data_IF_115667181821
#
_entry.id   IF_115667181821
#
_cell.length_a   1.000
_cell.length_b   1.000
_cell.length_c   1.000
_cell.angle_alpha   90.00
_cell.angle_beta   90.00
_cell.angle_gamma   90.00
#
_symmetry.space_group_name_H-M   'P 1'
#
loop_
_entity.id
_entity.type
_entity.pdbx_description
1 polymer ?
#
# COMPACT_ATOMS: atom_id res chain seq x y z
N UNK A 1 -0.40 82.58 -26.30
CA UNK A 1 0.62 81.46 -25.46
C UNK A 1 -0.50 80.36 -24.75
N UNK A 2 -0.45 79.01 -25.81
CA UNK A 2 -1.63 78.06 -25.55
C UNK A 2 -0.05 76.59 -24.76
N UNK A 3 -0.56 76.49 -23.02
CA UNK A 3 0.43 75.25 -22.65
C UNK A 3 -0.47 73.85 -23.23
N UNK A 4 0.50 73.24 -23.37
CA UNK A 4 0.59 71.75 -24.17
C UNK A 4 0.53 71.26 -22.37
N UNK A 5 -0.38 70.26 -22.13
CA UNK A 5 -0.17 69.77 -21.53
C UNK A 5 0.68 68.24 -21.22
N UNK A 6 0.73 67.97 -20.12
CA UNK A 6 2.27 66.66 -19.82
C UNK A 6 1.49 65.10 -20.54
N UNK A 7 1.83 64.73 -21.28
CA UNK A 7 1.37 63.17 -21.79
C UNK A 7 2.02 62.23 -20.95
N UNK A 8 0.70 61.53 -19.85
CA UNK A 8 1.13 60.85 -18.80
C UNK A 8 2.05 59.29 -19.51
N UNK A 9 2.59 58.89 -18.05
CA UNK A 9 3.51 57.54 -18.85
C UNK A 9 2.27 55.82 -18.83
N UNK A 10 1.04 56.08 -19.36
CA UNK A 10 0.28 54.99 -19.54
C UNK A 10 1.13 54.12 -20.08
N UNK A 11 1.95 54.22 -20.64
CA UNK A 11 2.84 52.77 -21.89
C UNK A 11 3.73 52.53 -21.06
N UNK A 12 4.33 52.94 -20.04
CA UNK A 12 5.51 52.60 -18.81
C UNK A 12 4.59 51.32 -18.04
N UNK A 13 3.61 51.39 -17.56
CA UNK A 13 2.91 50.97 -16.73
C UNK A 13 2.29 49.52 -16.98
N UNK A 14 1.40 49.59 -18.26
CA UNK A 14 1.54 48.54 -19.44
C UNK A 14 2.47 47.80 -19.38
N UNK A 15 3.45 48.39 -19.26
CA UNK A 15 5.08 47.48 -19.93
C UNK A 15 5.76 46.80 -18.50
N UNK A 16 5.54 47.44 -17.70
CA UNK A 16 6.06 46.85 -16.42
C UNK A 16 4.61 45.59 -16.04
N UNK A 17 3.39 46.25 -15.93
CA UNK A 17 2.39 44.51 -15.78
C UNK A 17 2.49 43.69 -16.63
N UNK A 18 2.50 43.78 -18.09
CA UNK A 18 3.13 42.82 -18.87
C UNK A 18 4.37 41.98 -18.23
N UNK A 19 5.31 42.30 -17.96
CA UNK A 19 6.77 41.78 -17.25
C UNK A 19 6.29 41.19 -16.27
N UNK A 20 5.63 41.95 -15.52
CA UNK A 20 5.32 40.70 -13.80
C UNK A 20 4.25 39.63 -14.57
N UNK A 21 3.48 39.76 -15.16
CA UNK A 21 2.61 38.58 -15.96
C UNK A 21 3.43 37.42 -16.66
N UNK A 22 4.87 38.10 -17.13
CA UNK A 22 5.16 36.91 -17.57
C UNK A 22 6.20 36.73 -16.75
N UNK A 23 6.87 37.41 -15.99
CA UNK A 23 7.42 36.76 -14.87
C UNK A 23 6.64 35.78 -14.07
N UNK A 24 5.24 35.93 -13.66
CA UNK A 24 4.46 34.83 -12.82
C UNK A 24 4.28 33.55 -13.81
N UNK A 25 3.87 33.89 -14.87
CA UNK A 25 4.30 32.48 -16.21
C UNK A 25 5.03 31.43 -16.52
N UNK A 26 6.17 32.14 -15.67
CA UNK A 26 8.16 31.47 -15.87
C UNK A 26 8.61 30.67 -14.13
N UNK A 27 7.18 30.10 -13.58
CA UNK A 27 7.20 29.58 -12.60
C UNK A 27 7.33 27.91 -12.87
N UNK A 28 6.26 27.57 -14.21
CA UNK A 28 6.38 26.47 -14.25
C UNK A 28 7.67 25.52 -15.04
N UNK A 29 8.35 24.95 -14.41
CA UNK A 29 9.59 24.56 -14.88
C UNK A 29 9.22 23.60 -15.41
N UNK A 30 9.92 23.31 -16.55
CA UNK A 30 9.40 22.65 -17.87
C UNK A 30 9.77 20.76 -17.45
N UNK A 31 10.93 20.93 -16.95
CA UNK A 31 11.33 19.59 -16.46
C UNK A 31 10.08 19.02 -15.40
N UNK A 32 9.64 19.82 -14.50
CA UNK A 32 9.21 19.66 -13.19
C UNK A 32 7.89 19.12 -14.06
N UNK A 33 7.30 19.22 -15.04
CA UNK A 33 6.18 19.07 -15.72
C UNK A 33 6.47 17.43 -16.24
N UNK A 34 7.23 17.34 -17.03
CA UNK A 34 7.96 16.41 -17.83
C UNK A 34 7.70 14.70 -16.48
N UNK A 35 9.06 15.30 -15.73
CA UNK A 35 9.06 14.33 -14.20
C UNK A 35 7.74 14.18 -13.70
N UNK A 36 6.58 14.61 -13.55
CA UNK A 36 4.94 14.28 -13.20
C UNK A 36 4.54 13.32 -13.99
N UNK A 37 4.85 13.89 -15.33
CA UNK A 37 4.24 13.29 -16.81
C UNK A 37 4.74 11.49 -16.82
N UNK A 38 6.13 11.40 -16.51
CA UNK A 38 6.83 9.90 -15.68
C UNK A 38 5.98 9.12 -14.93
N UNK A 39 5.79 10.13 -13.85
CA UNK A 39 5.48 9.57 -12.18
C UNK A 39 3.89 9.46 -13.03
N UNK A 40 2.80 9.91 -13.08
CA UNK A 40 1.96 9.60 -13.93
C UNK A 40 1.52 8.25 -14.37
N UNK A 41 2.80 8.15 -15.40
CA UNK A 41 2.38 6.81 -16.27
C UNK A 41 3.19 5.40 -15.28
N UNK A 42 4.04 5.60 -14.90
CA UNK A 42 4.40 4.47 -13.47
C UNK A 42 3.58 4.49 -12.71
N UNK A 43 2.66 5.42 -11.86
CA UNK A 43 1.59 5.19 -10.93
C UNK A 43 0.11 4.06 -12.08
N UNK A 44 0.40 4.18 -13.10
CA UNK A 44 -0.53 3.40 -13.42
C UNK A 44 0.04 1.89 -14.11
N UNK A 45 1.07 1.95 -13.88
CA UNK A 45 1.74 0.46 -14.57
C UNK A 45 2.19 -0.72 -14.23
N UNK A 46 1.21 -0.68 -12.88
CA UNK A 46 0.75 -2.14 -12.21
C UNK A 46 -0.29 -2.54 -12.23
N UNK A 47 -1.40 -1.63 -12.84
CA UNK A 47 -2.70 -1.87 -12.63
C UNK A 47 -3.25 -2.88 -14.14
N UNK A 48 -2.54 -3.51 -15.16
CA UNK A 48 -2.55 -4.38 -15.99
C UNK A 48 -2.91 -6.12 -15.70
N UNK A 49 -3.69 -6.46 -16.44
CA UNK A 49 -3.56 -8.13 -15.96
C UNK A 49 -2.25 -8.72 -16.69
N UNK A 50 -1.23 -8.64 -15.44
CA UNK A 50 -0.58 -10.18 -15.92
C UNK A 50 -0.98 -11.43 -14.57
N UNK A 51 -0.77 -12.53 -15.10
CA UNK A 51 -0.75 -13.71 -14.79
C UNK A 51 0.35 -14.73 -14.44
N UNK A 52 1.33 -14.38 -15.34
CA UNK A 52 2.24 -15.48 -15.04
C UNK A 52 3.21 -14.28 -14.25
N UNK A 53 3.45 -15.41 -12.63
CA UNK A 53 4.17 -14.73 -11.53
C UNK A 53 5.66 -14.97 -12.03
N UNK A 54 5.97 -15.76 -12.70
CA UNK A 54 7.75 -15.39 -12.75
C UNK A 54 7.80 -14.34 -13.89
N UNK A 55 7.06 -14.19 -15.06
CA UNK A 55 7.52 -12.69 -15.48
C UNK A 55 7.36 -11.48 -14.41
N UNK A 56 6.25 -11.75 -13.94
CA UNK A 56 6.19 -10.35 -12.73
C UNK A 56 7.29 -10.15 -11.51
N UNK A 57 7.43 -11.80 -11.26
CA UNK A 57 9.04 -11.83 -10.11
C UNK A 57 9.87 -11.03 -10.67
N UNK A 58 10.87 -11.14 -11.94
CA UNK A 58 11.67 -10.98 -13.14
C UNK A 58 11.88 -9.23 -13.47
N UNK A 59 10.67 -9.27 -13.84
CA UNK A 59 10.48 -7.73 -13.62
C UNK A 59 9.75 -6.53 -12.99
N UNK A 60 9.61 -6.89 -11.77
CA UNK A 60 9.23 -6.53 -10.63
C UNK A 60 10.68 -5.46 -10.12
N UNK A 61 11.77 -6.06 -9.86
CA UNK A 61 12.78 -5.88 -8.91
C UNK A 61 13.62 -4.28 -9.63
N UNK A 62 13.57 -4.33 -10.97
CA UNK A 62 13.74 -3.47 -12.20
C UNK A 62 12.57 -2.03 -11.95
N UNK A 63 11.67 -2.29 -11.84
CA UNK A 63 10.58 -1.42 -11.92
C UNK A 63 10.34 -0.21 -11.18
N UNK A 64 10.35 -1.53 -9.63
CA UNK A 64 10.58 -1.17 -8.28
C UNK A 64 11.70 0.24 -8.12
N UNK A 65 13.08 -0.02 -8.63
CA UNK A 65 13.88 0.92 -8.47
C UNK A 65 13.60 2.11 -9.23
N UNK A 66 13.20 2.10 -10.19
CA UNK A 66 12.67 2.67 -11.75
C UNK A 66 11.84 3.91 -11.08
N UNK A 67 11.00 3.14 -10.57
CA UNK A 67 9.72 3.99 -9.94
C UNK A 67 10.00 5.27 -8.31
N UNK A 68 10.81 4.35 -7.87
CA UNK A 68 11.27 5.24 -6.11
C UNK A 68 12.35 5.91 -7.22
N UNK A 69 12.89 5.68 -7.88
CA UNK A 69 13.81 6.64 -8.39
C UNK A 69 13.39 8.43 -8.78
N UNK A 70 12.30 7.96 -9.62
CA UNK A 70 11.59 8.86 -10.16
C UNK A 70 10.60 9.49 -8.89
N UNK A 71 10.24 8.71 -7.57
CA UNK A 71 9.52 9.38 -6.99
C UNK A 71 10.30 10.17 -5.61
N UNK A 72 11.48 10.08 -5.79
CA UNK A 72 12.88 10.92 -4.97
C UNK A 72 12.90 12.50 -5.80
N UNK A 73 12.18 12.72 -6.78
CA UNK A 73 12.42 13.53 -7.59
C UNK A 73 10.91 14.33 -7.37
N UNK A 74 9.77 14.12 -7.14
CA UNK A 74 8.18 14.32 -7.14
C UNK A 74 8.02 13.61 -5.50
N UNK A 75 8.26 13.95 -4.47
CA UNK A 75 7.84 13.09 -3.23
C UNK A 75 6.53 13.55 -2.49
N UNK A 76 5.72 13.98 -3.23
CA UNK A 76 4.41 14.65 -2.97
C UNK A 76 3.57 14.24 -4.13
N UNK A 77 4.10 13.02 -5.10
CA UNK A 77 3.34 12.94 -6.20
C UNK A 77 2.62 11.14 -5.86
N UNK A 78 1.21 11.58 -4.82
CA UNK A 78 0.23 10.81 -4.11
C UNK A 78 0.14 9.44 -4.95
N UNK A 79 0.10 9.28 -5.86
CA UNK A 79 -0.47 7.83 -6.97
C UNK A 79 1.03 7.02 -7.45
N UNK A 80 2.17 7.99 -7.38
CA UNK A 80 3.47 6.85 -7.37
C UNK A 80 3.83 6.65 -5.93
N UNK A 81 3.93 7.35 -5.18
CA UNK A 81 3.87 6.82 -3.46
C UNK A 81 3.25 5.46 -3.26
N UNK A 82 1.73 5.47 -3.80
CA UNK A 82 1.17 4.77 -3.87
C UNK A 82 1.61 3.45 -4.24
N UNK A 83 1.64 3.36 -5.52
CA UNK A 83 2.19 2.41 -6.78
C UNK A 83 3.44 2.18 -6.13
N UNK A 84 4.75 2.44 -5.69
CA UNK A 84 5.64 2.18 -5.09
C UNK A 84 5.88 1.45 -4.01
N UNK A 85 4.90 2.29 -2.90
CA UNK A 85 4.55 1.58 -1.48
C UNK A 85 3.89 0.11 -1.89
N UNK A 86 2.88 -0.29 -2.22
CA UNK A 86 1.85 -0.87 -2.74
C UNK A 86 3.33 -2.42 -3.27
N UNK A 87 3.75 -1.55 -4.45
CA UNK A 87 4.60 -2.54 -5.22
C UNK A 87 5.62 -3.32 -4.11
N UNK A 88 6.69 -2.35 -3.58
CA UNK A 88 7.46 -3.01 -2.55
C UNK A 88 6.90 -4.00 -1.34
N UNK A 89 5.52 -3.53 -0.85
CA UNK A 89 4.61 -4.65 -0.05
C UNK A 89 4.39 -5.72 -0.43
N UNK A 90 3.83 -5.81 -1.68
CA UNK A 90 3.53 -7.01 -2.96
C UNK A 90 4.87 -7.62 -3.13
N UNK A 91 5.88 -7.16 -3.50
CA UNK A 91 6.71 -8.55 -3.69
C UNK A 91 7.60 -9.06 -2.50
N UNK A 92 7.53 -7.75 -1.90
CA UNK A 92 8.26 -8.73 -0.11
C UNK A 92 7.09 -9.92 0.32
N UNK A 93 5.87 -9.77 0.68
CA UNK A 93 4.68 -10.79 0.31
C UNK A 93 4.91 -11.93 -0.48
N UNK A 94 4.60 -11.33 -1.75
CA UNK A 94 4.19 -12.83 -3.28
C UNK A 94 5.77 -13.61 -3.42
N UNK A 95 7.03 -12.91 -2.94
CA UNK A 95 8.27 -13.59 -3.55
C UNK A 95 9.20 -13.82 -2.59
N UNK A 96 9.41 -12.72 -1.67
CA UNK A 96 10.45 -13.34 -0.50
C UNK A 96 9.86 -13.67 0.81
N UNK A 97 8.67 -13.58 0.96
CA UNK A 97 8.22 -14.18 2.47
C UNK A 97 7.66 -15.57 2.31
N UNK A 98 6.97 -15.70 0.93
CA UNK A 98 6.35 -16.95 0.41
C UNK A 98 7.99 -18.06 0.55
N UNK A 99 8.88 -16.75 -0.29
CA UNK A 99 9.93 -18.04 -0.34
C UNK A 99 10.32 -18.40 1.03
N UNK A 100 10.84 -17.60 1.99
CA UNK A 100 11.01 -17.77 3.33
C UNK A 100 10.24 -18.99 4.25
N UNK A 101 8.92 -19.34 3.88
CA UNK A 101 8.15 -19.79 4.34
C UNK A 101 8.15 -21.48 3.85
N UNK A 102 8.65 -21.45 2.15
CA UNK A 102 9.14 -22.74 1.77
C UNK A 102 10.33 -23.17 2.08
N UNK A 103 11.32 -22.30 2.58
CA UNK A 103 12.69 -22.38 3.23
C UNK A 103 12.87 -23.16 3.87
N UNK A 104 11.79 -22.75 4.87
CA UNK A 104 12.33 -22.52 6.82
C UNK A 104 12.16 -24.57 7.20
N UNK A 105 11.68 -25.54 6.20
CA UNK A 105 11.33 -27.00 6.84
C UNK A 105 12.88 -27.31 6.88
N UNK A 106 13.78 -26.52 5.60
CA UNK A 106 14.91 -27.48 4.84
C UNK A 106 15.95 -26.38 5.60
N UNK A 107 16.16 -25.07 5.61
CA UNK A 107 16.83 -23.82 5.99
C UNK A 107 16.39 -22.61 6.82
N UNK A 108 16.27 -23.50 8.31
CA UNK A 108 15.53 -22.12 8.83
C UNK A 108 16.67 -21.09 9.48
N UNK A 109 17.77 -21.11 8.73
CA UNK A 109 19.05 -19.96 8.78
C UNK A 109 18.40 -18.95 7.22
N UNK A 110 18.53 -19.83 6.52
CA UNK A 110 17.89 -19.32 5.03
C UNK A 110 16.88 -18.62 5.57
N UNK A 111 15.66 -19.02 5.37
CA UNK A 111 13.90 -18.49 5.93
C UNK A 111 14.15 -17.23 6.92
N UNK A 112 15.17 -17.30 7.80
CA UNK A 112 15.74 -16.17 7.99
C UNK A 112 15.94 -14.90 7.96
N UNK A 113 17.22 -15.36 6.75
CA UNK A 113 17.39 -13.74 5.78
C UNK A 113 17.00 -13.69 5.29
N UNK A 114 15.76 -14.35 4.84
CA UNK A 114 14.97 -14.09 4.03
C UNK A 114 13.56 -13.19 4.30
N UNK A 115 13.49 -13.37 5.45
CA UNK A 115 12.62 -12.57 6.75
C UNK A 115 12.84 -11.47 6.62
N UNK A 116 14.26 -10.99 6.90
CA UNK A 116 14.69 -10.18 7.60
C UNK A 116 14.74 -9.25 6.20
N UNK A 117 15.07 -9.78 5.16
CA UNK A 117 15.22 -8.85 3.86
C UNK A 117 13.97 -8.64 3.24
N UNK A 118 12.52 -9.53 3.79
CA UNK A 118 11.22 -8.56 3.36
C UNK A 118 10.64 -7.79 4.68
N UNK A 119 11.12 -7.98 5.65
CA UNK A 119 10.91 -6.74 6.73
C UNK A 119 11.67 -5.55 5.78
N UNK A 120 13.00 -5.79 5.62
CA UNK A 120 13.28 -4.28 5.09
C UNK A 120 12.67 -3.63 3.66
N UNK A 121 12.24 -4.32 3.23
CA UNK A 121 11.35 -4.20 2.28
C UNK A 121 10.15 -3.76 2.56
N UNK A 122 8.92 -4.42 3.14
CA UNK A 122 7.95 -3.90 3.97
C UNK A 122 8.45 -2.33 4.42
N UNK A 123 9.57 -2.30 4.84
CA UNK A 123 10.01 -0.80 5.89
C UNK A 123 10.28 0.02 5.06
N UNK A 124 10.75 -0.14 3.74
CA UNK A 124 11.01 0.23 2.79
C UNK A 124 9.41 1.31 2.04
N UNK A 125 8.93 0.51 1.51
CA UNK A 125 7.20 0.53 1.18
C UNK A 125 6.55 1.70 2.12
N UNK A 126 6.64 1.30 3.25
CA UNK A 126 5.83 2.24 4.40
C UNK A 126 7.09 3.67 4.88
N UNK A 127 7.81 3.42 4.44
CA UNK A 127 8.80 4.97 4.53
C UNK A 127 8.20 6.35 2.98
N UNK A 128 7.73 5.34 1.88
CA UNK A 128 8.11 6.04 0.45
C UNK A 128 6.17 6.53 0.83
N UNK A 129 5.67 5.38 1.40
CA UNK A 129 4.34 6.20 1.92
C UNK A 129 4.15 7.05 2.96
N UNK A 130 4.50 7.36 3.93
CA UNK A 130 4.74 8.09 5.33
C UNK A 130 5.14 9.18 4.65
N UNK A 131 6.21 9.54 4.04
CA UNK A 131 7.01 10.62 3.72
C UNK A 131 6.36 11.20 2.28
N UNK A 132 5.38 10.50 1.75
CA UNK A 132 4.32 10.83 0.49
C UNK A 132 2.97 11.64 1.28
N UNK A 133 2.34 11.48 2.47
CA UNK A 133 1.86 11.48 3.76
C UNK A 133 2.16 12.95 4.25
N UNK A 134 3.19 13.13 5.08
CA UNK A 134 4.04 13.85 5.28
C UNK A 134 4.16 15.21 4.69
N UNK A 135 4.39 15.08 3.21
CA UNK A 135 4.65 15.83 2.07
C UNK A 135 3.41 16.44 1.76
N UNK A 136 2.28 16.01 1.79
CA UNK A 136 1.35 16.47 1.93
C UNK A 136 0.15 17.07 3.19
N UNK A 137 0.59 16.75 3.80
CA UNK A 137 0.39 17.48 5.64
C UNK A 137 1.47 17.65 6.34
N UNK A 138 2.39 18.65 6.68
CA UNK A 138 3.54 18.74 7.37
C UNK A 138 2.86 18.68 8.90
N UNK A 139 3.36 17.43 9.38
CA UNK A 139 2.99 17.16 10.73
C UNK A 139 2.40 15.61 11.03
N UNK A 140 1.91 15.14 9.66
CA UNK A 140 1.04 13.99 9.87
C UNK A 140 1.71 12.86 10.53
N UNK A 141 2.52 12.32 10.27
CA UNK A 141 3.08 11.49 11.46
C UNK A 141 3.42 11.70 12.91
N UNK A 142 3.66 13.30 13.00
CA UNK A 142 3.27 13.57 14.76
C UNK A 142 2.15 13.39 15.40
N UNK A 143 1.21 13.99 14.19
CA UNK A 143 -0.20 14.15 14.71
C UNK A 143 -0.99 12.68 14.72
N UNK A 144 -0.34 11.73 13.90
CA UNK A 144 -0.42 10.14 14.15
C UNK A 144 -0.17 9.45 15.30
N UNK A 145 1.08 9.95 15.79
CA UNK A 145 1.58 9.39 16.55
C UNK A 145 1.07 9.51 18.82
N UNK A 146 0.11 11.01 18.14
CA UNK A 146 0.06 11.82 19.37
C UNK A 146 -1.65 11.21 18.91
N UNK A 147 -2.30 10.29 18.63
CA UNK A 147 -3.32 10.40 18.03
C UNK A 147 -4.62 11.28 18.49
N UNK A 148 -4.24 12.47 17.46
CA UNK A 148 -4.91 13.76 17.30
C UNK A 148 -6.14 13.65 16.86
N UNK A 149 -7.10 13.62 17.70
CA UNK A 149 -8.53 13.36 17.05
C UNK A 149 -9.29 14.50 16.04
N UNK A 150 -7.97 15.13 15.41
CA UNK A 150 -8.63 16.19 14.48
C UNK A 150 -8.10 15.64 13.41
N UNK A 151 -6.98 14.78 12.70
CA UNK A 151 -6.37 14.36 11.72
C UNK A 151 -7.02 13.24 10.83
N UNK A 152 -7.53 14.07 9.85
CA UNK A 152 -8.25 13.47 8.43
C UNK A 152 -7.70 13.02 7.33
N UNK A 153 -7.50 11.91 6.58
CA UNK A 153 -7.53 11.93 5.55
C UNK A 153 -8.50 12.67 4.43
N UNK A 154 -7.62 12.92 3.50
CA UNK A 154 -8.39 12.97 1.80
C UNK A 154 -8.68 12.12 1.10
N UNK A 155 -9.40 11.75 0.14
CA UNK A 155 -9.91 10.86 -0.46
C UNK A 155 -8.52 10.20 -1.37
N UNK A 156 -8.04 11.62 -1.89
CA UNK A 156 -6.58 10.78 -3.33
C UNK A 156 -5.31 10.35 -1.68
N UNK A 157 -5.34 10.68 -0.76
CA UNK A 157 -4.81 9.95 0.39
C UNK A 157 -4.62 8.20 0.93
N UNK A 158 -5.89 7.94 0.58
CA UNK A 158 -6.36 6.68 1.47
C UNK A 158 -5.66 5.30 0.33
N UNK A 159 -5.50 5.51 -0.79
CA UNK A 159 -4.73 4.47 -1.19
C UNK A 159 -3.01 4.68 -0.29
N UNK A 160 -2.14 5.64 -0.59
CA UNK A 160 -1.28 5.65 0.19
C UNK A 160 -1.07 5.44 1.73
N UNK A 161 -2.16 5.73 2.60
CA UNK A 161 -2.35 5.58 3.70
C UNK A 161 -2.49 3.66 3.91
N UNK A 162 -3.09 3.24 3.21
CA UNK A 162 -3.37 1.71 2.50
C UNK A 162 -2.36 1.23 2.65
N UNK A 163 -1.56 1.02 1.94
CA UNK A 163 0.00 0.94 1.63
C UNK A 163 1.00 1.45 2.79
N UNK A 164 1.02 2.47 3.41
CA UNK A 164 1.58 2.87 4.38
C UNK A 164 1.10 1.76 5.56
N UNK A 165 -0.21 1.43 5.99
CA UNK A 165 -0.63 0.47 7.00
C UNK A 165 0.04 -0.76 6.69
N UNK A 166 -0.10 -1.45 5.88
CA UNK A 166 0.00 -2.70 5.06
C UNK A 166 1.78 -3.10 5.40
N UNK A 167 2.07 -2.06 4.95
CA UNK A 167 4.00 -2.46 4.92
C UNK A 167 4.16 -2.44 6.28
N UNK A 168 3.25 -1.53 7.21
CA UNK A 168 4.16 -1.66 8.38
C UNK A 168 3.32 -2.72 9.25
N UNK A 169 1.89 -3.15 9.14
CA UNK A 169 1.58 -4.60 9.57
C UNK A 169 3.10 -5.86 8.98
N UNK A 170 2.79 -5.22 7.78
CA UNK A 170 3.87 -6.67 7.58
C UNK A 170 5.64 -6.79 8.08
N UNK A 171 6.00 -5.42 8.14
CA UNK A 171 7.14 -5.27 8.80
C UNK A 171 7.28 -5.62 10.32
N UNK A 172 6.18 -5.17 11.03
CA UNK A 172 5.32 -5.69 12.57
C UNK A 172 5.16 -7.63 12.30
N UNK A 173 4.75 -7.56 11.50
CA UNK A 173 4.25 -9.20 11.44
C UNK A 173 6.11 -10.06 11.47
N UNK A 174 6.85 -9.91 10.88
CA UNK A 174 7.95 -10.27 10.66
C UNK A 174 9.22 -9.88 12.06
N UNK A 175 8.80 -9.17 12.66
CA UNK A 175 9.55 -8.58 13.32
C UNK A 175 9.16 -8.65 14.97
N UNK A 176 8.68 -9.47 15.51
CA UNK A 176 7.64 -9.87 16.81
C UNK A 176 8.75 -10.09 18.08
N UNK A 177 9.93 -10.41 17.69
CA UNK A 177 11.54 -10.42 18.63
C UNK A 177 11.60 -9.07 19.06
N UNK A 178 11.12 -8.42 18.20
CA UNK A 178 11.62 -6.50 18.51
C UNK A 178 10.44 -5.45 19.25
N UNK A 179 10.97 -5.48 20.83
CA UNK A 179 9.88 -4.71 21.57
C UNK A 179 9.75 -3.42 20.65
N UNK A 180 10.61 -2.66 20.21
CA UNK A 180 10.49 -1.37 19.47
C UNK A 180 9.54 -1.12 18.17
N UNK A 181 9.64 -2.22 17.67
CA UNK A 181 8.41 -2.39 16.37
C UNK A 181 7.01 -3.03 16.70
N UNK A 182 6.86 -3.85 17.66
CA UNK A 182 5.46 -4.10 18.66
C UNK A 182 4.53 -3.09 18.88
N UNK A 183 6.00 -2.48 19.43
CA UNK A 183 5.14 -1.03 19.85
C UNK A 183 4.47 -0.02 19.29
N UNK A 184 4.88 -0.46 17.66
CA UNK A 184 4.15 0.68 16.67
C UNK A 184 2.99 0.00 16.00
N UNK A 185 2.62 -1.10 16.35
CA UNK A 185 1.01 -1.85 16.40
C UNK A 185 0.10 -0.84 16.24
N UNK A 186 -0.39 -0.10 17.32
CA UNK A 186 -1.45 1.02 17.81
C UNK A 186 -0.99 1.85 16.62
N UNK A 187 -0.24 2.72 16.06
CA UNK A 187 0.06 3.38 14.98
C UNK A 187 -0.46 2.90 13.72
N UNK A 188 0.13 1.87 13.27
CA UNK A 188 -0.63 1.17 12.20
C UNK A 188 -1.54 0.82 12.15
N UNK A 189 -2.40 0.42 13.04
CA UNK A 189 -3.75 0.08 13.79
C UNK A 189 -4.87 1.84 13.39
N UNK A 190 -4.15 2.77 13.70
CA UNK A 190 -5.00 4.05 13.82
C UNK A 190 -4.95 4.46 12.44
N UNK A 191 -3.37 4.28 11.50
CA UNK A 191 -3.47 4.46 10.27
C UNK A 191 -4.13 3.64 9.48
N UNK A 192 -4.44 2.35 9.45
CA UNK A 192 -5.47 1.65 8.75
C UNK A 192 -7.04 2.21 9.15
N UNK A 193 -7.90 2.91 10.66
CA UNK A 193 -8.44 3.25 11.12
C UNK A 193 -8.95 4.39 10.26
N UNK A 194 -7.75 5.31 10.29
CA UNK A 194 -8.17 6.66 9.18
C UNK A 194 -8.74 6.08 7.92
N UNK A 195 -8.25 5.53 6.95
CA UNK A 195 -8.30 5.10 5.94
C UNK A 195 -9.88 4.32 5.87
N UNK A 196 -10.13 3.40 6.83
CA UNK A 196 -11.65 2.84 6.83
C UNK A 196 -12.24 3.88 7.19
N UNK A 197 -12.34 4.65 8.31
CA UNK A 197 -13.33 5.98 8.25
C UNK A 197 -13.57 6.33 7.07
N UNK A 198 -12.74 6.98 5.83
CA UNK A 198 -12.66 7.37 4.86
C UNK A 198 -13.16 6.84 4.29
N UNK A 199 -12.81 5.79 3.60
CA UNK A 199 -13.44 4.81 2.68
C UNK A 199 -12.98 3.23 2.67
N UNK A 200 -14.22 2.80 3.31
CA UNK A 200 -14.39 1.31 3.91
C UNK A 200 -14.20 0.70 2.79
N UNK A 201 -14.35 0.80 1.27
CA UNK A 201 -14.61 -0.11 -0.02
C UNK A 201 -12.89 0.02 -0.42
N UNK A 202 -12.34 0.69 -0.24
CA UNK A 202 -11.07 0.76 -0.80
C UNK A 202 -10.24 -0.55 -1.36
N UNK A 203 -9.77 -0.55 -2.70
CA UNK A 203 -9.38 -1.38 -3.00
C UNK A 203 -9.97 -3.35 -3.38
N UNK A 204 -11.43 -2.81 -3.76
CA UNK A 204 -12.32 -4.13 -4.05
C UNK A 204 -12.84 -4.60 -2.49
N UNK A 205 -12.65 -3.62 -1.83
CA UNK A 205 -12.28 -4.78 -0.34
C UNK A 205 -11.03 -4.96 0.63
N UNK A 206 -9.86 -4.96 -0.10
CA UNK A 206 -8.39 -4.89 0.51
C UNK A 206 -8.65 -4.07 2.01
N UNK A 207 -8.87 -3.04 2.11
CA UNK A 207 -9.12 -2.41 3.23
C UNK A 207 -9.90 -2.70 4.45
N UNK A 208 -10.51 -3.44 3.99
CA UNK A 208 -11.61 -4.02 5.22
C UNK A 208 -10.76 -5.44 5.63
N UNK A 209 -10.11 -6.29 4.51
CA UNK A 209 -9.45 -7.28 4.66
C UNK A 209 -8.24 -7.22 5.47
N UNK A 210 -7.62 -6.22 5.71
CA UNK A 210 -6.27 -5.74 6.39
C UNK A 210 -6.98 -4.87 7.51
N UNK A 211 -8.18 -4.62 7.79
CA UNK A 211 -8.87 -4.39 9.51
C UNK A 211 -9.05 -5.96 9.98
N UNK A 212 -9.80 -6.57 9.17
CA UNK A 212 -9.77 -8.02 10.09
C UNK A 212 -8.11 -8.42 10.75
N UNK A 213 -7.17 -8.40 9.64
CA UNK A 213 -5.70 -8.94 9.91
C UNK A 213 -5.40 -7.99 11.46
N UNK A 214 -5.79 -7.03 11.26
CA UNK A 214 -5.24 -5.75 12.95
C UNK A 214 -6.31 -6.37 13.53
N UNK A 215 -7.68 -6.35 13.75
CA UNK A 215 -8.54 -7.01 14.31
C UNK A 215 -7.80 -8.21 15.33
N UNK A 216 -7.30 -9.03 14.65
CA UNK A 216 -6.90 -10.98 14.94
C UNK A 216 -5.40 -10.37 15.72
N UNK A 217 -4.62 -9.26 15.46
CA UNK A 217 -3.18 -8.55 15.74
C UNK A 217 -3.41 -8.18 16.95
N UNK A 218 -4.38 -7.36 17.02
CA UNK A 218 -4.59 -6.51 18.33
C UNK A 218 -4.59 -6.79 19.52
N UNK A 219 -4.18 -6.58 21.35
CA UNK A 219 -4.49 -6.58 22.18
C UNK A 219 -6.28 -6.46 22.35
N UNK A 220 -6.97 -7.22 22.98
CA UNK A 220 -8.59 -7.17 22.80
C UNK A 220 -8.72 -7.15 21.79
N UNK A 221 -8.67 -7.46 20.67
CA UNK A 221 -9.61 -8.21 19.17
C UNK A 221 -10.47 -9.46 19.76
N UNK A 222 -11.11 -9.52 18.13
CA UNK A 222 -12.28 -10.45 18.40
C UNK A 222 -11.96 -10.86 17.64
N UNK A 223 -12.48 -12.63 17.34
CA UNK A 223 -12.36 -13.62 15.68
C UNK A 223 -14.27 -13.08 15.55
N UNK A 224 -14.81 -12.59 15.86
CA UNK A 224 -16.36 -12.21 15.56
C UNK A 224 -16.11 -11.11 14.61
N UNK A 225 -15.09 -10.15 14.93
CA UNK A 225 -15.17 -8.36 14.91
C UNK A 225 -14.34 -8.82 13.36
N UNK A 226 -13.11 -9.65 13.45
CA UNK A 226 -12.35 -9.95 12.25
C UNK A 226 -13.00 -10.63 10.90
N UNK A 227 -14.09 -11.40 11.35
CA UNK A 227 -14.77 -12.42 10.85
C UNK A 227 -15.65 -11.35 9.56
N UNK A 228 -16.37 -10.21 10.52
CA UNK A 228 -17.20 -9.57 10.17
C UNK A 228 -16.68 -8.78 8.94
N UNK A 229 -14.88 -7.37 9.54
CA UNK A 229 -14.37 -7.10 8.15
C UNK A 229 -13.99 -8.04 6.91
N UNK A 230 -13.22 -9.41 7.18
CA UNK A 230 -13.38 -10.34 6.04
C UNK A 230 -14.37 -10.60 5.24
N UNK A 231 -15.44 -10.81 6.09
CA UNK A 231 -16.96 -10.96 5.25
C UNK A 231 -17.24 -9.55 4.57
N UNK A 232 -17.22 -8.49 5.11
CA UNK A 232 -17.33 -6.98 4.54
C UNK A 232 -16.36 -7.40 3.40
N UNK A 233 -14.86 -7.70 3.28
CA UNK A 233 -14.03 -7.42 2.25
C UNK A 233 -14.38 -8.56 0.66
N UNK A 234 -14.71 -10.02 1.32
CA UNK A 234 -15.60 -10.72 0.65
C UNK A 234 -16.83 -10.05 -0.67
N UNK A 235 -18.01 -9.46 0.52
CA UNK A 235 -18.83 -8.71 -0.43
C UNK A 235 -18.28 -7.55 -1.34
N UNK A 236 -17.52 -6.98 -1.07
CA UNK A 236 -16.67 -5.76 -1.77
C UNK A 236 -16.21 -6.41 -2.94
N UNK A 237 -15.74 -7.47 -2.98
CA UNK A 237 -15.25 -7.94 -4.06
C UNK A 237 -15.96 -8.76 -5.40
N UNK A 238 -17.59 -8.86 -4.71
CA UNK A 238 -17.98 -10.01 -5.57
C UNK A 238 -17.81 -10.70 -5.22
N UNK A 239 -17.27 -11.66 -4.56
CA UNK A 239 -16.38 -13.00 -4.57
C UNK A 239 -15.49 -13.10 -5.33
N UNK A 240 -14.52 -12.55 -6.45
CA UNK A 240 -13.53 -12.19 -7.07
C UNK A 240 -12.35 -12.01 -6.96
N UNK A 241 -11.87 -11.94 -5.39
CA UNK A 241 -10.51 -11.47 -5.03
C UNK A 241 -10.45 -13.00 -3.82
N UNK A 242 -9.50 -13.57 -4.26
CA UNK A 242 -8.65 -14.58 -3.67
C UNK A 242 -8.26 -13.99 -1.99
N UNK A 243 -7.72 -12.93 -1.75
CA UNK A 243 -7.14 -12.24 -0.90
C UNK A 243 -7.53 -12.45 0.63
N UNK A 244 -8.99 -11.90 0.87
CA UNK A 244 -9.79 -12.15 1.76
C UNK A 244 -10.53 -13.27 1.88
N UNK A 245 -10.67 -14.62 1.36
CA UNK A 245 -10.61 -16.25 1.83
C UNK A 245 -9.77 -16.32 2.41
N UNK A 246 -7.77 -16.12 1.94
CA UNK A 246 -7.01 -16.52 2.59
C UNK A 246 -6.68 -16.04 3.75
N UNK A 247 -6.86 -14.98 3.89
CA UNK A 247 -6.52 -14.07 5.03
C UNK A 247 -7.28 -14.47 6.22
N UNK A 248 -8.76 -14.77 5.60
CA UNK A 248 -9.56 -15.24 6.57
C UNK A 248 -9.13 -16.83 7.24
N UNK A 249 -8.89 -17.59 6.22
CA UNK A 249 -8.40 -19.09 6.63
C UNK A 249 -7.07 -19.21 7.38
N UNK A 250 -6.24 -17.96 7.49
CA UNK A 250 -4.75 -17.50 8.13
C UNK A 250 -4.85 -17.34 9.39
N UNK A 251 -6.16 -16.12 9.68
CA UNK A 251 -6.12 -15.40 10.98
C UNK A 251 -7.24 -16.40 11.89
N UNK A 252 -8.43 -16.92 11.45
CA UNK A 252 -9.32 -17.44 11.90
C UNK A 252 -9.28 -19.02 12.30
N UNK A 253 -9.26 -19.84 10.71
CA UNK A 253 -9.55 -21.31 10.85
C UNK A 253 -8.81 -21.91 11.25
N UNK A 254 -6.91 -21.66 10.78
CA UNK A 254 -5.99 -22.41 11.31
C UNK A 254 -5.82 -21.92 12.73
N UNK A 255 -5.81 -20.57 13.85
CA UNK A 255 -5.72 -20.49 15.03
C UNK A 255 -6.57 -21.75 15.82
N UNK A 256 -7.99 -21.70 15.35
CA UNK A 256 -8.98 -22.55 15.96
C UNK A 256 -8.35 -23.75 15.30
N UNK A 257 -8.00 -23.87 14.89
CA UNK A 257 -7.79 -25.80 14.67
C UNK A 257 -8.53 -26.11 13.66
N UNK A 258 -9.78 -25.60 13.31
CA UNK A 258 -10.98 -25.60 12.30
C UNK A 258 -10.14 -25.97 10.93
N UNK A 259 -9.77 -27.63 10.49
CA UNK A 259 -9.69 -27.51 9.31
C UNK A 259 -10.38 -27.77 8.34
N UNK A 260 -11.61 -28.53 8.88
CA UNK A 260 -12.60 -27.78 7.35
C UNK A 260 -13.34 -26.90 7.25
N UNK A 261 -13.23 -25.80 8.29
CA UNK A 261 -13.43 -24.60 8.05
C UNK A 261 -12.08 -23.60 7.23
N UNK A 262 -10.61 -24.32 7.18
CA UNK A 262 -9.74 -24.04 6.44
C UNK A 262 -9.43 -24.50 5.22
N UNK A 263 -9.51 -25.03 5.08
CA UNK A 263 -9.58 -25.91 3.77
C UNK A 263 -10.86 -25.35 2.80
N UNK A 264 -12.65 -25.16 3.16
CA UNK A 264 -13.42 -24.49 2.58
C UNK A 264 -12.87 -23.49 1.88
N UNK A 265 -12.50 -22.53 2.97
CA UNK A 265 -11.89 -20.97 2.89
C UNK A 265 -10.87 -20.70 1.62
N UNK A 266 -9.80 -22.06 1.68
CA UNK A 266 -9.07 -22.31 0.97
C UNK A 266 -9.03 -22.75 -0.69
N UNK A 267 -10.36 -23.06 -1.00
CA UNK A 267 -10.82 -24.05 -2.36
C UNK A 267 -12.05 -22.59 -2.28
N UNK A 268 -12.48 -21.39 -1.78
CA UNK A 268 -13.30 -20.34 -2.09
C UNK A 268 -12.14 -19.40 -2.69
N UNK A 269 -10.70 -19.61 -2.04
CA UNK A 269 -9.68 -18.83 -3.01
C UNK A 269 -9.48 -18.80 -4.16
N UNK A 270 -9.44 -20.42 -4.66
CA UNK A 270 -8.81 -21.08 -5.55
C UNK A 270 -9.48 -20.41 -6.74
N UNK A 271 -11.26 -20.73 -6.05
CA UNK A 271 -12.65 -20.23 -7.41
C UNK A 271 -12.49 -18.85 -7.67
N UNK A 272 -12.49 -18.03 -6.73
CA UNK A 272 -12.36 -16.53 -6.84
C UNK A 272 -11.43 -16.07 -7.29
N UNK A 273 -10.13 -16.65 -7.48
CA UNK A 273 -8.30 -16.17 -8.36
C UNK A 273 -8.87 -16.57 -9.89
N UNK A 274 -9.63 -18.23 -10.14
CA UNK A 274 -10.16 -18.36 -11.33
C UNK A 274 -11.23 -17.17 -12.37
N UNK A 275 -11.37 -16.14 -11.98
CA UNK A 275 -12.55 -15.32 -12.19
C UNK A 275 -11.81 -14.37 -12.82
N UNK A 276 -10.70 -14.08 -12.64
CA UNK A 276 -9.99 -12.46 -13.10
C UNK A 276 -8.80 -12.75 -12.45
N UNK A 277 -8.01 -12.78 -13.90
CA UNK A 277 -6.38 -13.05 -14.24
C UNK A 277 -5.38 -11.53 -13.85
N UNK A 278 -5.37 -11.19 -12.64
CA UNK A 278 -5.08 -10.57 -12.13
C UNK A 278 -3.40 -11.14 -11.28
N UNK A 279 -2.78 -10.19 -11.18
CA UNK A 279 -1.40 -10.82 -10.43
C UNK A 279 -1.72 -10.77 -8.70
N UNK A 280 -2.69 -10.11 -7.82
CA UNK A 280 -2.81 -10.58 -6.74
C UNK A 280 -3.45 -11.90 -6.21
N UNK A 281 -4.61 -11.88 -7.49
CA UNK A 281 -5.55 -13.28 -7.15
C UNK A 281 -4.47 -14.16 -7.84
N UNK A 282 -3.14 -14.36 -8.41
CA UNK A 282 -2.31 -15.43 -9.04
C UNK A 282 -1.33 -15.33 -7.68
N UNK A 283 -1.17 -14.51 -6.98
CA UNK A 283 -0.42 -14.86 -6.20
C UNK A 283 -1.12 -15.50 -4.63
N UNK A 284 -2.24 -15.12 -4.59
CA UNK A 284 -3.56 -15.37 -3.84
C UNK A 284 -3.58 -16.97 -3.92
N UNK A 285 -3.58 -17.81 -5.49
CA UNK A 285 -4.09 -18.48 -6.24
C UNK A 285 -2.95 -19.62 -5.39
N UNK A 286 -1.48 -19.29 -5.64
CA UNK A 286 -0.32 -19.56 -5.08
C UNK A 286 0.06 -20.37 -3.80
N UNK A 287 -0.84 -19.29 -3.34
CA UNK A 287 -1.02 -19.30 -1.43
C UNK A 287 -1.68 -20.04 -0.96
N UNK A 288 -2.94 -19.97 -1.66
CA UNK A 288 -4.12 -21.30 -1.16
C UNK A 288 -3.34 -22.73 -1.49
N UNK A 289 -3.15 -22.67 -2.98
CA UNK A 289 -2.38 -24.06 -3.17
C UNK A 289 -1.71 -24.74 -1.93
N UNK A 290 -0.68 -23.60 -1.68
CA UNK A 290 0.24 -24.42 -1.14
C UNK A 290 0.07 -24.34 0.28
N UNK A 291 -0.94 -23.63 0.69
CA UNK A 291 -1.47 -24.19 2.50
C UNK A 291 -2.38 -25.21 2.24
N UNK A 292 -3.04 -25.38 1.11
CA UNK A 292 -3.66 -26.70 1.34
C UNK A 292 -2.48 -28.31 1.13
N UNK A 293 -1.77 -28.35 0.28
CA UNK A 293 -0.61 -28.98 0.18
C UNK A 293 0.33 -29.34 1.31
N UNK A 294 -0.11 -28.36 1.96
CA UNK A 294 0.85 -28.60 3.64
C UNK A 294 -0.24 -28.46 4.78
N UNK A 295 -1.21 -28.53 4.79
CA UNK A 295 -2.14 -28.80 5.49
C UNK A 295 -2.05 -29.97 6.89
N UNK A 296 -1.86 -30.96 6.23
CA UNK A 296 -1.11 -32.21 7.32
C UNK A 296 -0.21 -31.53 7.98
N UNK A 297 0.54 -30.82 8.18
CA UNK A 297 1.99 -30.27 8.63
C UNK A 297 0.97 -29.58 9.82
N UNK A 298 0.14 -29.15 9.65
CA UNK A 298 -0.43 -27.38 10.36
C UNK A 298 -1.82 -28.06 11.31
N UNK A 299 -2.00 -28.97 11.26
CA UNK A 299 -3.17 -29.19 11.58
C UNK A 299 -2.69 -30.14 12.82
#
# INVERSE_FOLDING_TARGET
>A
MAATPPRRPRRVGLLVAALLALALLGGCSPQALLVRGVADQLAGQGSEAEDDLDLARESSAFYLKLSESVLRRTPGHLGLAESVAGGFTQYAYAFVEAEAERTEASDARAAQRLRQRAAKLYARGHRHAMNALEAQHPGFAAALAQADPTLRLRDDEVGVAYWAAASWGGLIALSKDRPDRVADLPQAIALARLAWERKPDHGDGALASLMGSFEMARPGGTPQQAAAYFDSAIAAAGGRSAGPFVAKAEALALPAGDRPAFEALLRQALAAAGTRGDLANEVMRQRAQWLLATADDRF
#
